data_IF_115098338639
#
_entry.id   IF_115098338639
#
_cell.length_a   1.000
_cell.length_b   1.000
_cell.length_c   1.000
_cell.angle_alpha   90.00
_cell.angle_beta   90.00
_cell.angle_gamma   90.00
#
_symmetry.space_group_name_H-M   'P 1'
#
loop_
_entity.id
_entity.type
_entity.pdbx_description
1 polymer ?
#
# COMPACT_ATOMS: atom_id res chain seq x y z
N UNK A 1 59.35 67.34 12.43
CA UNK A 1 59.43 66.29 10.98
C UNK A 1 59.11 64.53 11.75
N UNK A 2 58.66 64.10 11.60
CA UNK A 2 57.86 62.87 12.03
C UNK A 2 58.75 61.92 10.77
N UNK A 3 59.38 61.27 11.21
CA UNK A 3 60.12 60.09 10.78
C UNK A 3 58.95 58.67 10.03
N UNK A 4 58.43 59.17 9.09
CA UNK A 4 57.48 57.40 8.71
C UNK A 4 57.57 56.64 9.39
N UNK A 5 57.06 56.21 10.56
CA UNK A 5 57.45 54.99 11.51
C UNK A 5 56.58 53.74 10.19
N UNK A 6 57.33 52.77 9.55
CA UNK A 6 56.65 51.61 8.62
C UNK A 6 55.70 51.21 9.56
N UNK A 7 54.74 50.60 8.69
CA UNK A 7 53.49 50.23 9.65
C UNK A 7 53.47 48.90 9.09
N UNK A 8 53.31 47.96 10.32
CA UNK A 8 52.79 46.50 10.17
C UNK A 8 51.81 46.06 9.15
N UNK A 9 52.16 45.52 8.49
CA UNK A 9 51.17 44.55 7.48
C UNK A 9 51.01 43.24 7.52
N UNK A 10 49.30 42.89 8.15
CA UNK A 10 49.31 41.47 8.20
C UNK A 10 48.93 40.93 6.65
N UNK A 11 48.66 39.74 6.86
CA UNK A 11 48.66 38.83 5.76
C UNK A 11 47.03 39.13 5.05
N UNK A 12 46.23 39.98 5.67
CA UNK A 12 44.70 40.28 4.88
C UNK A 12 44.43 41.44 5.22
N UNK A 13 45.86 42.55 4.60
CA UNK A 13 46.07 43.48 4.84
C UNK A 13 45.97 44.70 5.81
N UNK A 14 45.86 44.27 6.78
CA UNK A 14 45.24 44.86 7.91
C UNK A 14 46.71 45.49 8.21
N UNK A 15 46.39 46.83 8.24
CA UNK A 15 47.74 48.11 8.96
C UNK A 15 47.69 48.81 10.01
N UNK A 16 48.89 48.05 11.37
CA UNK A 16 48.86 48.36 12.41
C UNK A 16 50.08 49.21 12.48
N UNK A 17 50.17 49.94 13.63
CA UNK A 17 51.40 50.71 13.82
C UNK A 17 52.59 50.04 14.64
N UNK A 18 53.29 49.98 14.40
CA UNK A 18 54.25 49.11 14.58
C UNK A 18 55.24 49.44 16.10
N UNK A 19 54.78 48.83 17.00
CA UNK A 19 55.02 48.86 18.64
C UNK A 19 56.31 47.98 19.04
N UNK A 20 57.31 48.08 19.98
CA UNK A 20 57.90 47.89 20.80
C UNK A 20 57.39 46.46 21.54
N UNK A 21 56.83 46.09 21.61
CA UNK A 21 56.47 44.78 22.44
C UNK A 21 56.09 43.18 22.29
N UNK A 22 55.98 42.68 22.61
CA UNK A 22 55.90 41.40 22.06
C UNK A 22 55.06 41.17 21.61
N UNK A 23 53.93 41.08 21.68
CA UNK A 23 52.18 41.36 20.58
C UNK A 23 52.60 41.60 19.61
N UNK A 24 53.74 42.55 19.10
CA UNK A 24 53.96 43.40 17.84
C UNK A 24 54.87 42.30 17.48
N UNK A 25 56.23 42.06 18.07
CA UNK A 25 56.98 40.97 17.71
C UNK A 25 56.27 39.64 16.80
N UNK A 26 54.91 38.84 17.38
CA UNK A 26 54.84 38.03 17.28
C UNK A 26 54.34 38.09 16.32
N UNK A 27 53.08 39.25 15.78
CA UNK A 27 52.37 39.59 14.48
C UNK A 27 53.75 40.05 13.42
N UNK A 28 54.61 40.68 13.72
CA UNK A 28 55.61 40.82 12.61
C UNK A 28 56.20 39.53 12.24
N UNK A 29 56.09 38.42 13.18
CA UNK A 29 57.23 37.20 12.53
C UNK A 29 55.98 36.13 11.56
N UNK A 30 54.57 35.88 12.42
CA UNK A 30 53.13 35.35 12.22
C UNK A 30 53.04 35.72 10.58
N UNK A 31 52.83 37.14 10.68
CA UNK A 31 52.11 37.96 9.73
C UNK A 31 50.22 38.16 9.70
N UNK A 32 50.34 37.42 10.88
CA UNK A 32 48.41 37.09 11.16
C UNK A 32 48.42 37.99 12.58
N UNK A 33 46.77 37.53 12.81
CA UNK A 33 46.48 38.77 14.80
C UNK A 33 47.53 37.72 15.30
N UNK A 34 47.32 38.43 16.13
CA UNK A 34 48.07 38.08 17.82
C UNK A 34 47.02 36.91 18.33
N UNK A 35 47.78 35.84 18.56
CA UNK A 35 46.53 34.61 19.67
C UNK A 35 46.08 34.61 18.32
N UNK A 36 46.19 34.09 17.20
CA UNK A 36 44.59 33.76 16.11
C UNK A 36 43.99 32.59 16.49
N UNK A 37 44.78 31.00 16.76
CA UNK A 37 44.49 30.30 17.08
C UNK A 37 43.52 30.30 18.37
N UNK A 38 43.74 31.58 19.43
CA UNK A 38 42.87 31.29 20.66
C UNK A 38 41.58 31.98 20.17
N UNK A 39 41.81 32.97 19.50
CA UNK A 39 40.95 33.95 18.76
C UNK A 39 39.77 33.10 18.16
N UNK A 40 40.27 32.24 17.24
CA UNK A 40 39.59 31.23 16.42
C UNK A 40 38.56 30.46 17.46
N UNK A 41 39.23 30.02 18.04
CA UNK A 41 39.16 28.50 19.19
C UNK A 41 38.16 29.47 20.24
N UNK A 42 37.84 30.58 20.79
CA UNK A 42 37.03 31.17 21.44
C UNK A 42 36.24 31.73 21.03
N UNK A 43 36.03 31.93 19.85
CA UNK A 43 34.52 32.68 18.96
C UNK A 43 33.77 31.71 19.15
N UNK A 44 33.82 30.52 18.86
CA UNK A 44 32.86 29.61 19.89
C UNK A 44 31.67 30.20 20.91
N UNK A 45 32.08 30.74 21.72
CA UNK A 45 31.29 31.81 22.73
C UNK A 45 31.16 33.09 22.48
N UNK A 46 31.47 33.41 21.48
CA UNK A 46 31.11 35.14 21.05
C UNK A 46 29.66 34.91 20.37
N UNK A 47 28.48 35.54 21.26
CA UNK A 47 27.19 35.93 20.11
C UNK A 47 27.80 36.50 19.11
N UNK A 48 26.97 35.99 17.76
CA UNK A 48 26.73 37.46 16.86
C UNK A 48 26.36 38.66 17.12
N UNK A 49 27.02 39.84 16.47
CA UNK A 49 26.84 40.93 16.52
C UNK A 49 27.05 41.88 18.24
N UNK A 50 28.03 40.68 18.87
CA UNK A 50 28.55 40.80 19.83
C UNK A 50 28.89 42.40 20.11
N UNK A 51 28.76 43.00 21.46
CA UNK A 51 29.17 44.47 21.99
C UNK A 51 30.49 43.45 22.95
N UNK A 52 31.66 44.14 22.82
CA UNK A 52 32.67 43.57 23.11
C UNK A 52 34.14 44.88 23.73
N UNK A 53 34.15 44.15 24.88
CA UNK A 53 34.96 45.07 25.77
C UNK A 53 36.45 44.94 25.90
N UNK A 54 37.03 45.39 25.00
CA UNK A 54 38.90 45.07 25.40
C UNK A 54 39.77 45.97 25.97
N UNK A 55 39.56 45.42 27.38
CA UNK A 55 40.47 46.45 28.22
C UNK A 55 42.03 46.40 27.62
N UNK A 56 42.33 45.88 27.22
CA UNK A 56 43.93 46.11 26.77
C UNK A 56 43.94 47.07 25.28
N UNK A 57 44.21 48.10 24.94
CA UNK A 57 44.37 48.71 23.93
C UNK A 57 45.59 48.26 22.90
N UNK A 58 46.44 47.05 23.29
CA UNK A 58 47.73 46.18 22.95
C UNK A 58 46.79 45.56 21.78
N UNK A 59 45.76 44.94 22.17
CA UNK A 59 45.49 43.99 21.58
C UNK A 59 44.38 44.72 20.83
N UNK A 60 44.71 45.91 19.83
CA UNK A 60 43.76 46.75 18.77
C UNK A 60 43.86 45.01 17.76
N UNK A 61 44.69 44.40 17.32
CA UNK A 61 44.77 43.23 16.47
C UNK A 61 43.00 42.53 16.95
N UNK A 62 43.14 42.34 18.45
CA UNK A 62 41.70 41.63 18.64
C UNK A 62 40.76 42.21 18.00
N UNK A 63 40.25 43.96 18.52
CA UNK A 63 39.19 44.47 18.23
C UNK A 63 39.24 44.40 17.17
N UNK A 64 39.97 44.80 15.75
CA UNK A 64 40.04 44.80 14.40
C UNK A 64 39.40 43.09 13.67
N UNK A 65 39.91 41.61 14.46
CA UNK A 65 39.55 40.50 14.37
C UNK A 65 38.41 40.15 14.28
N UNK A 66 37.96 40.64 15.56
CA UNK A 66 36.42 40.92 15.82
C UNK A 66 35.57 41.28 15.24
N UNK A 67 35.36 42.65 14.84
CA UNK A 67 34.95 43.85 13.64
C UNK A 67 35.08 43.00 12.68
N UNK A 68 35.99 42.59 11.84
CA UNK A 68 36.22 41.93 10.57
C UNK A 68 35.71 40.41 10.21
N UNK A 69 35.51 39.80 11.52
CA UNK A 69 35.44 38.16 11.08
C UNK A 69 34.49 37.48 12.09
N UNK A 70 33.88 38.15 13.21
CA UNK A 70 32.59 37.96 14.06
C UNK A 70 31.60 38.64 13.78
N UNK A 71 31.38 39.61 13.33
CA UNK A 71 30.68 40.78 12.61
C UNK A 71 30.03 41.60 14.01
N UNK A 72 31.05 41.95 15.26
CA UNK A 72 31.41 42.68 16.22
C UNK A 72 30.04 43.70 16.23
N UNK A 73 29.54 44.04 16.53
CA UNK A 73 28.05 45.67 16.27
C UNK A 73 28.89 46.57 17.02
N UNK A 74 29.58 46.65 17.93
CA UNK A 74 30.70 47.41 18.93
C UNK A 74 31.60 46.77 19.05
N UNK A 75 32.78 47.25 19.32
CA UNK A 75 33.92 46.99 19.93
C UNK A 75 34.78 48.14 21.01
N UNK A 76 34.52 48.19 22.15
CA UNK A 76 35.05 49.46 22.83
C UNK A 76 36.85 48.85 23.42
N UNK A 77 37.29 49.86 23.27
CA UNK A 77 38.88 49.56 23.16
C UNK A 77 39.59 50.51 24.29
N UNK A 78 40.08 50.01 25.56
CA UNK A 78 40.18 51.01 26.37
C UNK A 78 41.59 51.04 26.68
N UNK A 79 42.08 52.57 26.81
CA UNK A 79 43.37 53.12 26.84
C UNK A 79 43.63 54.28 27.75
N UNK A 80 44.22 54.24 28.70
CA UNK A 80 44.95 55.28 29.67
C UNK A 80 45.85 56.48 28.93
N UNK A 81 46.62 55.60 28.61
CA UNK A 81 47.65 56.75 27.53
C UNK A 81 47.66 57.41 26.40
N UNK A 82 47.05 58.46 26.54
CA UNK A 82 46.91 59.43 25.36
C UNK A 82 47.11 59.61 24.19
N UNK A 83 48.63 59.00 24.21
CA UNK A 83 49.40 58.94 22.84
C UNK A 83 49.23 57.17 22.19
N UNK A 84 49.13 56.30 23.33
CA UNK A 84 48.17 55.04 22.69
C UNK A 84 46.86 55.10 22.36
N UNK A 85 45.87 55.73 22.91
CA UNK A 85 44.54 55.99 22.50
C UNK A 85 44.77 56.89 21.23
N UNK A 86 45.22 57.65 20.40
CA UNK A 86 45.39 58.50 19.45
C UNK A 86 46.02 57.25 18.34
N UNK A 87 47.33 56.76 18.81
CA UNK A 87 47.74 55.34 18.13
C UNK A 87 46.83 54.54 17.61
N UNK A 88 46.01 54.12 18.48
CA UNK A 88 44.80 52.99 18.50
C UNK A 88 43.94 52.70 17.63
N UNK A 89 43.59 54.68 18.31
CA UNK A 89 42.39 54.86 17.15
C UNK A 89 42.96 55.06 15.58
N UNK A 90 44.22 55.23 15.34
CA UNK A 90 44.83 55.75 13.94
C UNK A 90 44.55 54.27 13.57
N UNK A 91 44.81 53.26 13.71
CA UNK A 91 44.82 51.90 13.51
C UNK A 91 43.81 51.63 13.34
N UNK A 92 42.36 51.56 14.08
CA UNK A 92 41.13 51.29 13.54
C UNK A 92 40.25 52.00 12.53
N UNK A 93 40.98 53.39 12.32
CA UNK A 93 40.32 54.50 11.26
C UNK A 93 40.62 53.85 10.00
N UNK A 94 42.26 53.69 9.88
CA UNK A 94 43.29 53.44 8.73
C UNK A 94 42.35 52.13 7.94
N UNK A 95 42.55 50.73 9.24
CA UNK A 95 41.35 49.88 8.57
C UNK A 95 40.02 50.04 8.42
N UNK A 96 39.37 51.28 8.48
CA UNK A 96 37.86 51.25 8.00
C UNK A 96 36.92 50.17 8.63
N UNK A 97 37.17 50.23 10.29
CA UNK A 97 35.89 49.70 11.42
C UNK A 97 35.62 50.57 11.93
N UNK A 98 34.62 51.40 11.94
CA UNK A 98 34.17 52.84 12.47
C UNK A 98 33.25 51.83 13.74
N UNK A 99 32.83 50.61 13.92
CA UNK A 99 32.26 49.91 15.08
C UNK A 99 33.58 49.84 16.41
N UNK A 100 34.68 50.32 16.06
CA UNK A 100 35.72 50.01 17.34
C UNK A 100 35.83 51.59 17.43
N UNK A 101 35.78 51.64 18.75
CA UNK A 101 35.22 52.57 19.43
C UNK A 101 36.86 53.25 20.63
N UNK A 102 37.49 53.63 20.41
CA UNK A 102 38.86 53.86 21.50
C UNK A 102 38.24 55.05 22.62
N UNK A 103 37.89 54.15 24.09
CA UNK A 103 37.64 55.18 25.12
C UNK A 103 39.33 55.43 26.18
N UNK A 104 39.29 56.32 26.51
CA UNK A 104 39.75 56.70 27.81
C UNK A 104 39.47 55.86 29.26
N UNK A 105 39.41 55.32 30.14
CA UNK A 105 38.56 55.18 31.26
C UNK A 105 38.73 55.69 32.11
N UNK A 106 38.00 55.99 33.13
CA UNK A 106 37.42 56.56 34.70
C UNK A 106 37.57 54.88 35.65
N UNK A 107 37.62 53.99 35.39
CA UNK A 107 37.03 53.16 36.28
C UNK A 107 36.63 53.41 37.56
N UNK A 108 36.83 54.03 38.66
CA UNK A 108 36.48 54.32 39.79
C UNK A 108 35.29 55.19 39.69
N UNK A 109 35.06 56.31 39.00
CA UNK A 109 33.93 57.00 38.46
C UNK A 109 32.98 56.19 37.33
N UNK A 110 33.26 55.11 36.90
CA UNK A 110 32.35 54.98 35.91
C UNK A 110 32.76 55.69 34.43
N UNK A 111 33.29 56.33 34.01
CA UNK A 111 33.24 57.20 33.23
C UNK A 111 34.08 57.19 31.99
N UNK A 112 33.99 57.60 30.87
CA UNK A 112 34.52 56.72 29.44
C UNK A 112 34.54 58.74 28.79
N UNK A 113 35.72 58.64 28.27
CA UNK A 113 35.70 59.56 27.20
C UNK A 113 36.45 59.24 25.81
N UNK A 114 36.10 59.68 25.19
CA UNK A 114 36.46 59.54 23.87
C UNK A 114 36.46 61.05 23.14
N UNK A 115 38.29 60.50 22.52
CA UNK A 115 38.87 62.51 21.63
C UNK A 115 37.72 62.63 20.26
N UNK A 116 37.08 63.56 20.25
CA UNK A 116 36.43 64.18 19.30
C UNK A 116 37.24 65.52 18.83
N UNK A 117 38.04 65.47 17.72
CA UNK A 117 38.04 66.92 16.99
C UNK A 117 39.71 67.61 17.96
N UNK A 118 39.97 66.48 19.23
CA UNK A 118 40.74 66.95 19.92
C UNK A 118 40.17 67.07 21.69
N UNK A 119 39.06 67.01 21.51
CA UNK A 119 37.83 67.18 22.49
C UNK A 119 38.04 66.34 23.45
N UNK A 120 37.64 66.14 24.52
CA UNK A 120 36.96 64.94 25.40
C UNK A 120 35.31 65.26 25.68
N UNK A 121 34.99 64.42 25.26
CA UNK A 121 33.22 63.95 24.98
C UNK A 121 33.15 62.34 25.70
N UNK A 122 31.96 62.72 26.39
CA UNK A 122 31.63 61.54 27.55
C UNK A 122 31.33 60.68 26.54
N UNK A 123 31.42 59.14 26.71
CA UNK A 123 30.79 58.37 25.60
C UNK A 123 29.67 57.42 26.93
N UNK A 124 28.67 57.02 25.72
CA UNK A 124 27.79 56.17 25.98
C UNK A 124 28.17 54.94 25.81
N UNK A 125 28.17 53.95 26.91
CA UNK A 125 28.51 52.32 26.58
C UNK A 125 27.85 51.82 26.20
N UNK A 126 27.11 50.96 25.34
CA UNK A 126 26.19 49.73 25.00
C UNK A 126 26.74 48.57 26.42
N UNK A 127 26.03 47.84 26.83
CA UNK A 127 25.89 46.81 28.16
C UNK A 127 27.15 45.33 27.13
N UNK A 128 28.09 45.19 27.42
CA UNK A 128 29.04 44.02 26.64
C UNK A 128 28.55 42.74 26.92
N UNK A 129 28.45 42.22 25.45
CA UNK A 129 28.12 40.71 25.20
C UNK A 129 29.20 39.88 25.90
N UNK A 130 30.76 40.08 25.75
CA UNK A 130 32.28 39.76 25.88
C UNK A 130 32.47 41.01 26.47
N UNK A 131 33.64 40.86 27.64
CA UNK A 131 34.61 41.10 28.09
C UNK A 131 35.76 40.67 28.21
N UNK A 132 36.76 41.27 27.36
CA UNK A 132 38.28 40.54 27.19
C UNK A 132 38.81 41.30 28.31
N UNK A 133 39.91 40.42 29.15
CA UNK A 133 40.45 41.29 30.19
C UNK A 133 41.83 40.51 30.53
N UNK A 134 42.83 41.14 30.14
CA UNK A 134 44.43 40.47 30.21
C UNK A 134 44.59 40.80 31.71
N UNK A 135 45.92 40.07 32.09
CA UNK A 135 46.51 39.42 33.20
C UNK A 135 47.14 41.35 34.07
N UNK A 136 47.40 42.07 33.40
CA UNK A 136 47.96 43.51 33.36
C UNK A 136 47.16 44.58 33.74
N UNK A 137 45.47 44.11 33.45
CA UNK A 137 44.35 44.98 33.89
C UNK A 137 43.67 44.90 35.07
N UNK A 138 43.62 43.57 35.51
CA UNK A 138 43.51 43.04 36.50
C UNK A 138 43.52 43.90 38.05
N UNK A 139 43.69 45.25 37.82
CA UNK A 139 43.82 46.02 39.22
C UNK A 139 42.65 46.20 40.03
N UNK A 140 42.83 46.49 41.06
CA UNK A 140 41.56 46.84 41.99
C UNK A 140 40.50 47.64 41.76
N UNK A 141 40.48 48.65 41.22
CA UNK A 141 39.41 49.62 40.71
C UNK A 141 38.57 48.73 39.15
N UNK A 142 39.86 48.17 38.64
CA UNK A 142 39.04 47.57 37.37
C UNK A 142 38.23 46.12 37.72
N UNK A 143 39.00 45.47 39.16
CA UNK A 143 38.24 44.18 39.30
C UNK A 143 36.80 44.60 39.68
N UNK A 144 37.04 45.80 41.15
CA UNK A 144 35.52 46.09 41.52
C UNK A 144 34.27 46.83 40.13
N UNK A 145 35.06 47.45 39.05
CA UNK A 145 34.32 47.53 38.30
C UNK A 145 33.67 46.57 36.93
N UNK A 146 34.56 45.55 37.09
CA UNK A 146 34.15 44.47 36.22
C UNK A 146 33.17 43.52 37.15
N UNK A 147 33.25 43.09 38.31
CA UNK A 147 32.21 42.41 39.62
C UNK A 147 31.06 43.53 39.21
N UNK A 148 30.57 44.58 39.10
CA UNK A 148 29.45 45.52 38.79
C UNK A 148 28.43 44.74 37.73
N UNK A 149 29.92 44.42 36.34
CA UNK A 149 29.49 44.09 35.40
C UNK A 149 28.87 42.80 34.90
N UNK A 150 29.60 41.98 36.23
CA UNK A 150 28.88 41.00 36.13
C UNK A 150 27.57 40.54 36.93
N UNK A 151 27.05 41.28 37.63
CA UNK A 151 26.21 41.41 38.53
C UNK A 151 24.97 41.65 37.51
N UNK A 152 25.47 43.25 37.11
CA UNK A 152 24.13 43.76 35.96
C UNK A 152 23.95 43.14 34.85
N UNK A 153 24.84 42.79 33.51
CA UNK A 153 25.19 41.71 32.85
C UNK A 153 25.06 40.54 32.60
N UNK A 154 26.29 40.18 33.12
CA UNK A 154 26.09 38.66 33.18
C UNK A 154 27.01 38.23 31.61
N UNK A 155 28.56 39.14 31.46
CA UNK A 155 28.75 38.99 30.15
C UNK A 155 29.62 37.47 29.84
N UNK A 156 29.95 37.34 28.87
CA UNK A 156 31.07 36.45 28.60
C UNK A 156 32.64 36.79 29.14
N UNK A 157 33.84 35.90 29.81
CA UNK A 157 34.70 37.20 29.84
C UNK A 157 35.69 35.90 29.30
N UNK A 158 36.71 36.48 28.88
CA UNK A 158 37.52 36.09 28.47
C UNK A 158 39.20 36.21 29.33
N UNK A 159 39.36 36.00 30.11
CA UNK A 159 40.43 36.16 31.14
C UNK A 159 41.90 35.77 30.15
N UNK A 160 43.03 36.55 30.83
CA UNK A 160 44.50 35.95 30.96
C UNK A 160 44.80 35.47 32.42
N UNK A 161 44.83 34.00 32.99
CA UNK A 161 44.87 33.46 33.99
C UNK A 161 46.57 33.28 34.54
N UNK A 162 47.52 34.18 33.80
CA UNK A 162 48.71 33.79 34.39
C UNK A 162 49.10 35.25 34.73
N UNK A 163 48.42 35.52 35.43
CA UNK A 163 48.17 37.38 36.19
C UNK A 163 48.70 36.78 37.62
N UNK A 164 49.34 37.53 38.84
CA UNK A 164 49.19 37.92 40.32
C UNK A 164 48.29 37.28 40.84
N UNK A 165 46.87 37.99 40.46
CA UNK A 165 45.86 38.15 41.21
C UNK A 165 44.54 37.10 40.68
N UNK A 166 44.78 36.49 39.44
CA UNK A 166 44.10 35.36 38.86
C UNK A 166 43.49 34.19 40.03
N UNK A 167 43.78 34.09 41.43
CA UNK A 167 43.31 33.63 42.57
C UNK A 167 42.18 34.00 43.23
N UNK A 168 42.10 35.19 43.15
CA UNK A 168 41.24 36.58 43.69
C UNK A 168 40.10 36.57 42.61
N UNK A 169 40.73 36.45 41.21
CA UNK A 169 39.31 36.56 40.34
C UNK A 169 38.97 35.15 40.70
N UNK A 170 39.27 33.94 39.98
CA UNK A 170 38.74 32.83 40.45
C UNK A 170 37.58 32.37 41.78
N UNK A 171 38.35 33.07 42.48
CA UNK A 171 37.14 32.95 44.09
C UNK A 171 36.13 34.12 43.50
N UNK A 172 36.27 35.45 43.05
CA UNK A 172 34.78 35.94 42.43
C UNK A 172 34.01 35.72 41.47
N UNK A 173 34.65 34.72 40.76
CA UNK A 173 34.00 34.24 39.21
C UNK A 173 33.32 32.78 40.25
N UNK A 174 33.28 32.13 40.63
CA UNK A 174 32.95 31.09 41.59
C UNK A 174 31.68 31.56 42.08
N UNK A 175 32.04 32.58 42.99
CA UNK A 175 30.90 32.92 44.38
C UNK A 175 29.78 34.06 43.14
N UNK A 176 30.07 34.43 42.31
CA UNK A 176 29.46 34.62 41.36
C UNK A 176 28.85 33.92 39.88
N UNK A 177 28.65 32.54 40.52
CA UNK A 177 28.33 31.07 39.50
C UNK A 177 29.17 31.54 37.99
N UNK A 178 29.88 31.99 37.27
CA UNK A 178 30.65 31.46 36.43
C UNK A 178 31.45 30.97 36.56
N UNK A 179 31.89 29.99 35.20
CA UNK A 179 32.05 28.25 35.25
C UNK A 179 32.96 28.82 34.15
N UNK A 180 34.44 28.14 34.29
CA UNK A 180 35.40 27.85 33.10
C UNK A 180 34.50 26.85 31.72
N UNK A 181 34.37 27.46 30.49
CA UNK A 181 33.70 26.40 29.77
C UNK A 181 35.18 25.91 28.66
N UNK A 182 36.22 26.87 28.80
CA UNK A 182 37.46 26.40 28.55
C UNK A 182 38.66 27.30 28.65
N UNK A 183 39.66 26.47 28.12
CA UNK A 183 41.16 27.33 28.40
C UNK A 183 41.99 26.72 27.45
N UNK A 184 42.84 27.68 26.81
CA UNK A 184 43.82 27.07 26.06
C UNK A 184 45.18 28.21 26.45
N UNK A 185 46.02 27.79 26.71
CA UNK A 185 47.28 28.07 27.58
C UNK A 185 46.90 28.83 28.78
N UNK A 186 47.30 30.03 28.81
CA UNK A 186 46.70 31.23 29.64
C UNK A 186 45.74 31.97 29.21
N UNK A 187 44.99 31.47 28.17
CA UNK A 187 43.75 31.93 28.35
C UNK A 187 42.34 31.44 28.25
N UNK A 188 41.41 31.65 29.35
CA UNK A 188 40.04 31.05 29.59
C UNK A 188 39.37 32.11 29.48
N UNK A 189 37.90 31.42 29.06
CA UNK A 189 36.31 31.70 28.76
C UNK A 189 35.80 31.45 30.31
N UNK A 190 35.01 31.78 30.30
CA UNK A 190 34.10 32.28 31.42
C UNK A 190 33.00 32.39 30.99
N UNK A 191 31.41 31.65 31.65
CA UNK A 191 30.15 32.22 31.24
C UNK A 191 29.16 31.72 32.70
N UNK A 192 28.32 33.12 32.57
CA UNK A 192 27.57 32.48 34.21
C UNK A 192 27.01 31.22 34.06
N UNK A 193 26.18 30.36 34.98
CA UNK A 193 25.41 30.26 35.11
C UNK A 193 24.49 29.82 36.01
N UNK A 194 23.05 30.13 35.34
CA UNK A 194 22.12 30.07 36.79
C UNK A 194 22.59 28.63 37.59
N UNK A 195 22.67 29.04 38.77
CA UNK A 195 22.32 28.47 40.13
C UNK A 195 21.24 27.48 39.68
N UNK A 196 21.38 26.65 39.90
CA UNK A 196 19.79 25.82 40.02
C UNK A 196 19.16 25.88 41.56
N UNK A 197 18.97 27.38 41.71
CA UNK A 197 17.98 27.39 42.84
C UNK A 197 17.06 25.77 42.76
N UNK A 198 17.66 25.61 43.96
CA UNK A 198 16.93 23.83 44.16
C UNK A 198 15.55 24.52 44.81
N UNK A 199 14.68 24.95 44.19
CA UNK A 199 13.66 24.85 44.55
C UNK A 199 12.77 23.89 45.16
N UNK A 200 13.16 22.90 45.91
CA UNK A 200 12.42 21.73 45.94
C UNK A 200 11.26 21.52 46.66
N UNK A 201 10.59 23.03 46.87
CA UNK A 201 8.64 22.69 47.46
C UNK A 201 8.47 22.99 45.79
N UNK A 202 8.82 23.79 44.74
CA UNK A 202 8.37 23.17 43.35
C UNK A 202 8.59 22.03 43.13
N UNK A 203 9.68 21.75 42.60
CA UNK A 203 10.14 20.15 42.52
C UNK A 203 9.02 18.89 43.01
N UNK A 204 8.88 18.95 44.46
CA UNK A 204 7.92 17.97 45.19
C UNK A 204 6.26 18.13 44.75
N UNK A 205 5.85 19.67 44.63
CA UNK A 205 4.58 19.81 43.55
C UNK A 205 4.46 19.33 42.23
N UNK A 206 5.70 19.51 41.71
CA UNK A 206 5.87 19.24 39.98
C UNK A 206 5.32 17.26 40.27
N UNK A 207 6.07 16.62 41.20
CA UNK A 207 6.45 15.29 41.62
C UNK A 207 5.08 14.67 41.84
N UNK A 208 4.49 15.56 42.89
CA UNK A 208 2.98 15.09 43.51
C UNK A 208 2.21 14.63 42.15
N UNK A 209 2.30 16.14 41.56
CA UNK A 209 0.97 16.40 40.45
C UNK A 209 1.60 15.58 38.70
N UNK A 210 2.69 14.87 39.26
CA UNK A 210 2.96 14.17 37.65
C UNK A 210 2.41 12.26 38.33
N UNK A 211 2.48 12.16 40.18
CA UNK A 211 2.26 11.00 40.35
C UNK A 211 0.51 10.89 40.59
N UNK A 212 -0.06 11.64 40.77
CA UNK A 212 -1.59 12.34 40.35
C UNK A 212 -1.73 11.84 39.18
N UNK A 213 -1.46 12.60 38.21
CA UNK A 213 -1.19 12.12 36.80
C UNK A 213 -0.93 10.71 36.22
N UNK A 214 -0.16 10.02 36.26
CA UNK A 214 0.33 8.92 36.57
C UNK A 214 -0.73 7.74 36.72
N UNK A 215 -1.09 8.26 38.08
CA UNK A 215 -2.53 7.12 38.23
C UNK A 215 -3.61 7.35 38.07
N UNK A 216 -3.73 8.60 37.49
CA UNK A 216 -4.79 8.86 36.12
C UNK A 216 -4.61 7.88 34.94
N UNK A 217 -3.52 8.14 33.91
CA UNK A 217 -3.24 7.27 33.28
C UNK A 217 -3.69 5.43 33.77
N UNK A 218 -2.80 5.40 34.08
CA UNK A 218 -2.75 3.83 34.71
C UNK A 218 -4.65 3.43 35.34
N UNK A 219 -5.49 4.49 35.54
CA UNK A 219 -6.96 4.12 35.80
C UNK A 219 -7.33 3.89 34.08
N UNK A 220 -7.58 4.76 33.85
CA UNK A 220 -7.65 4.68 32.13
C UNK A 220 -7.33 3.69 31.56
N UNK A 221 -5.94 3.05 31.49
CA UNK A 221 -5.61 2.16 31.12
C UNK A 221 -6.36 1.02 31.79
N UNK A 222 -6.47 0.58 32.87
CA UNK A 222 -7.17 -0.41 33.13
C UNK A 222 -8.63 -0.43 32.12
N UNK A 223 -9.24 0.42 32.44
CA UNK A 223 -10.51 0.43 32.27
C UNK A 223 -10.43 0.22 30.19
N UNK A 224 -10.02 0.89 29.80
CA UNK A 224 -9.54 0.29 28.27
C UNK A 224 -9.54 -1.15 28.25
N UNK A 225 -8.35 -1.36 28.89
CA UNK A 225 -7.84 -3.13 29.18
C UNK A 225 -9.10 -3.86 29.26
N UNK A 226 -10.29 -3.71 29.72
CA UNK A 226 -11.64 -4.06 30.25
C UNK A 226 -12.66 -4.21 29.20
N UNK A 227 -12.66 -2.90 28.66
CA UNK A 227 -13.73 -2.81 27.76
C UNK A 227 -12.95 -3.56 26.39
N UNK A 228 -11.65 -3.75 26.48
CA UNK A 228 -11.18 -4.51 25.05
C UNK A 228 -11.69 -5.86 25.15
N UNK A 229 -11.35 -6.42 26.55
CA UNK A 229 -11.76 -7.79 27.24
C UNK A 229 -12.88 -8.04 26.74
N UNK A 230 -13.71 -7.32 27.18
CA UNK A 230 -15.20 -7.44 26.82
C UNK A 230 -15.88 -7.73 25.24
N UNK A 231 -15.22 -6.82 24.43
CA UNK A 231 -15.50 -6.19 22.91
C UNK A 231 -14.53 -8.15 22.49
N UNK A 232 -13.70 -8.42 22.60
CA UNK A 232 -13.15 -9.60 22.26
C UNK A 232 -14.05 -10.89 22.53
N UNK A 233 -14.60 -10.74 24.13
CA UNK A 233 -15.41 -12.05 24.56
C UNK A 233 -17.07 -11.99 23.40
N UNK A 234 -17.41 -10.82 23.19
CA UNK A 234 -18.85 -10.67 22.29
C UNK A 234 -18.45 -11.24 20.85
N UNK A 235 -17.27 -10.92 20.12
CA UNK A 235 -16.59 -11.52 18.86
C UNK A 235 -16.24 -12.99 18.91
N UNK A 236 -15.66 -13.27 20.31
CA UNK A 236 -15.75 -15.13 20.39
C UNK A 236 -16.80 -15.77 20.36
N UNK A 237 -17.61 -15.41 21.15
CA UNK A 237 -19.24 -15.30 21.06
C UNK A 237 -19.95 -15.41 19.60
N UNK A 238 -19.67 -14.20 19.24
CA UNK A 238 -20.22 -14.47 17.68
C UNK A 238 -19.49 -15.23 16.64
N UNK A 239 -18.28 -15.38 16.79
CA UNK A 239 -17.64 -16.42 15.76
C UNK A 239 -17.82 -18.15 16.38
N UNK A 240 -18.22 -17.99 17.73
CA UNK A 240 -19.02 -19.00 18.24
C UNK A 240 -20.23 -19.71 17.43
N UNK A 241 -21.07 -18.83 17.28
CA UNK A 241 -22.43 -19.01 16.43
C UNK A 241 -22.44 -18.93 15.19
N UNK A 242 -21.50 -18.62 14.33
CA UNK A 242 -21.12 -18.28 13.27
C UNK A 242 -20.41 -19.87 12.67
N UNK A 243 -19.69 -20.74 13.52
CA UNK A 243 -19.25 -21.72 13.16
C UNK A 243 -19.92 -23.02 13.63
N UNK A 244 -21.11 -23.00 14.32
CA UNK A 244 -22.25 -23.77 14.77
C UNK A 244 -23.17 -24.03 13.65
N UNK A 245 -23.35 -22.49 12.96
CA UNK A 245 -23.79 -22.61 11.32
C UNK A 245 -23.60 -22.75 10.14
N UNK A 246 -22.22 -22.92 10.64
CA UNK A 246 -21.49 -23.26 9.06
C UNK A 246 -21.73 -24.96 8.96
N UNK A 247 -20.99 -25.56 10.76
CA UNK A 247 -21.34 -26.99 10.55
C UNK A 247 -22.60 -27.66 10.65
N UNK A 248 -23.39 -26.78 10.89
CA UNK A 248 -24.69 -27.07 10.26
C UNK A 248 -25.71 -27.09 8.75
N UNK A 249 -24.40 -26.21 8.24
CA UNK A 249 -24.46 -26.19 6.81
C UNK A 249 -23.97 -27.05 5.92
N UNK A 250 -22.71 -27.32 6.43
CA UNK A 250 -21.83 -28.11 6.04
C UNK A 250 -22.48 -30.08 6.24
N UNK A 251 -23.24 -30.10 7.03
CA UNK A 251 -23.98 -31.36 7.77
C UNK A 251 -25.22 -31.64 6.65
N UNK A 252 -25.90 -30.67 6.21
CA UNK A 252 -26.68 -30.51 5.69
C UNK A 252 -26.13 -30.63 4.07
N UNK A 253 -25.47 -30.09 3.61
CA UNK A 253 -24.68 -30.16 2.06
C UNK A 253 -24.05 -31.74 2.15
N UNK A 254 -23.53 -31.93 3.02
CA UNK A 254 -23.02 -33.42 3.05
C UNK A 254 -24.08 -34.46 2.66
N UNK A 255 -25.36 -34.30 3.69
CA UNK A 255 -26.49 -35.26 3.30
C UNK A 255 -27.21 -35.09 2.01
N UNK A 256 -26.94 -33.98 2.01
CA UNK A 256 -27.73 -33.54 0.54
C UNK A 256 -26.70 -34.24 -1.02
N UNK A 257 -25.56 -33.99 -0.80
CA UNK A 257 -24.41 -35.13 -1.84
C UNK A 257 -24.58 -36.44 -2.07
N UNK A 258 -25.31 -36.75 -0.94
CA UNK A 258 -24.87 -38.17 -0.65
C UNK A 258 -26.72 -38.47 -0.90
N UNK A 259 -27.73 -38.13 -0.74
CA UNK A 259 -29.32 -38.18 -1.27
C UNK A 259 -28.97 -37.57 -3.14
N UNK A 260 -28.14 -37.12 -3.48
CA UNK A 260 -28.02 -37.05 -5.08
C UNK A 260 -27.28 -37.87 -5.55
N UNK A 261 -26.42 -38.59 -5.01
CA UNK A 261 -25.38 -39.67 -5.03
C UNK A 261 -26.53 -41.15 -5.36
N UNK A 262 -27.00 -41.22 -4.15
CA UNK A 262 -28.07 -42.16 -4.46
C UNK A 262 -29.08 -42.19 -5.59
N UNK A 263 -29.33 -40.91 -5.56
CA UNK A 263 -30.34 -40.75 -6.74
C UNK A 263 -30.14 -41.34 -8.05
N UNK A 264 -28.60 -40.85 -8.35
CA UNK A 264 -27.69 -40.69 -9.93
C UNK A 264 -27.48 -41.93 -9.73
N UNK A 265 -26.99 -42.91 -8.51
CA UNK A 265 -26.70 -44.87 -8.62
C UNK A 265 -28.41 -45.06 -9.60
N UNK A 266 -29.35 -44.93 -9.03
CA UNK A 266 -30.86 -45.66 -8.77
C UNK A 266 -31.18 -45.18 -10.42
N UNK A 267 -30.98 -43.85 -10.78
CA UNK A 267 -31.21 -43.02 -12.27
C UNK A 267 -29.69 -44.45 -12.95
N UNK A 268 -29.05 -44.60 -12.62
CA UNK A 268 -28.25 -45.08 -13.57
C UNK A 268 -27.94 -46.59 -13.88
N UNK A 269 -28.97 -47.55 -12.31
CA UNK A 269 -29.54 -48.99 -12.53
C UNK A 269 -31.09 -48.57 -13.28
N UNK A 270 -31.75 -48.02 -13.73
CA UNK A 270 -33.07 -47.71 -14.69
C UNK A 270 -32.85 -47.47 -15.63
N UNK A 271 -31.73 -47.06 -15.98
CA UNK A 271 -30.86 -46.66 -18.14
C UNK A 271 -30.45 -47.72 -18.23
N UNK A 272 -29.82 -48.75 -17.21
CA UNK A 272 -29.46 -49.85 -17.23
C UNK A 272 -30.04 -51.08 -17.77
N UNK A 273 -30.83 -51.43 -17.12
CA UNK A 273 -32.26 -52.29 -17.37
C UNK A 273 -33.13 -51.65 -18.53
N UNK A 274 -33.43 -49.94 -18.92
CA UNK A 274 -33.79 -49.59 -20.01
C UNK A 274 -33.15 -50.25 -21.34
N UNK A 275 -31.87 -50.03 -21.30
CA UNK A 275 -31.01 -50.30 -22.24
C UNK A 275 -31.33 -51.85 -22.38
N UNK A 276 -31.08 -52.95 -21.32
CA UNK A 276 -31.74 -54.06 -21.81
C UNK A 276 -32.81 -54.64 -22.15
N UNK A 277 -33.84 -54.30 -22.13
CA UNK A 277 -34.83 -54.21 -22.49
C UNK A 277 -35.20 -53.26 -23.96
N UNK A 278 -34.23 -52.31 -24.03
CA UNK A 278 -34.58 -51.83 -25.15
C UNK A 278 -33.74 -53.50 -26.41
N UNK A 279 -32.77 -53.73 -26.05
CA UNK A 279 -32.10 -54.82 -26.76
C UNK A 279 -32.81 -56.29 -27.11
N UNK A 280 -33.37 -56.76 -25.51
CA UNK A 280 -34.68 -57.90 -25.83
C UNK A 280 -35.67 -57.65 -27.14
N UNK A 281 -36.32 -55.96 -27.09
CA UNK A 281 -37.08 -55.88 -27.68
C UNK A 281 -36.55 -55.68 -29.28
N UNK A 282 -35.79 -54.93 -29.29
CA UNK A 282 -34.81 -55.51 -30.85
C UNK A 282 -34.77 -56.82 -31.31
N UNK A 283 -34.05 -57.60 -30.53
CA UNK A 283 -33.73 -58.86 -30.68
C UNK A 283 -34.98 -59.74 -31.11
N UNK A 284 -35.93 -59.29 -30.61
CA UNK A 284 -37.75 -60.22 -30.99
C UNK A 284 -37.66 -59.70 -32.17
N UNK A 285 -37.71 -58.23 -32.59
CA UNK A 285 -38.66 -57.53 -33.40
C UNK A 285 -37.51 -57.93 -34.35
N UNK A 286 -36.24 -58.65 -34.71
CA UNK A 286 -35.51 -59.09 -35.55
C UNK A 286 -35.79 -60.53 -35.74
N UNK A 287 -36.09 -61.40 -34.68
CA UNK A 287 -36.59 -63.01 -35.09
C UNK A 287 -38.45 -62.32 -35.75
N UNK A 288 -38.90 -62.00 -35.17
CA UNK A 288 -39.95 -61.46 -36.24
C UNK A 288 -39.76 -61.70 -37.25
N UNK A 289 -38.96 -60.41 -37.97
CA UNK A 289 -39.03 -59.94 -39.14
C UNK A 289 -38.47 -61.19 -40.17
N UNK A 290 -37.70 -62.08 -39.44
CA UNK A 290 -36.49 -63.09 -40.32
C UNK A 290 -37.86 -64.68 -40.24
N UNK A 291 -38.83 -64.81 -39.05
CA UNK A 291 -40.25 -65.32 -39.49
C UNK A 291 -41.11 -65.46 -40.65
N UNK A 292 -40.98 -63.82 -40.47
CA UNK A 292 -42.29 -63.43 -41.80
C UNK A 292 -41.60 -63.36 -42.64
N UNK A 293 -40.08 -63.21 -43.40
CA UNK A 293 -39.45 -63.55 -44.41
C UNK A 293 -39.53 -64.86 -44.72
N UNK A 294 -39.17 -65.87 -43.49
CA UNK A 294 -39.29 -67.00 -44.30
C UNK A 294 -41.08 -67.29 -44.51
N UNK A 295 -41.87 -67.05 -43.93
CA UNK A 295 -43.25 -67.66 -43.98
C UNK A 295 -43.62 -66.68 -45.16
N UNK A 296 -43.35 -65.48 -45.70
CA UNK A 296 -43.74 -64.94 -46.91
C UNK A 296 -42.88 -65.50 -48.62
N UNK A 297 -41.65 -66.46 -47.87
CA UNK A 297 -41.00 -67.30 -49.15
C UNK A 297 -41.97 -69.04 -49.49
N UNK A 298 -42.14 -69.46 -48.35
CA UNK A 298 -43.08 -70.27 -48.31
C UNK A 298 -44.63 -70.20 -49.12
N UNK A 299 -44.88 -68.95 -48.65
CA UNK A 299 -46.42 -68.47 -49.35
C UNK A 299 -46.13 -68.34 -50.84
N UNK A 300 -45.14 -67.62 -51.15
CA UNK A 300 -44.90 -67.49 -52.90
C UNK A 300 -43.73 -68.95 -53.37
N UNK A 301 -43.57 -69.87 -52.79
CA UNK A 301 -43.63 -71.12 -53.25
C UNK A 301 -44.97 -71.91 -53.21
N UNK A 302 -45.57 -71.80 -52.29
CA UNK A 302 -46.85 -72.93 -52.26
C UNK A 302 -47.84 -72.31 -53.97
N UNK A 303 -47.86 -70.24 -54.03
CA UNK A 303 -48.32 -69.68 -55.08
C UNK A 303 -47.56 -70.43 -56.16
N UNK A 304 -45.98 -70.83 -56.24
CA UNK A 304 -45.40 -71.29 -57.50
C UNK A 304 -46.02 -72.26 -58.03
N UNK A 305 -46.26 -73.34 -56.90
CA UNK A 305 -46.68 -74.66 -56.80
C UNK A 305 -48.24 -74.64 -57.39
N UNK A 306 -49.10 -74.00 -56.64
CA UNK A 306 -50.51 -74.58 -57.18
C UNK A 306 -51.09 -73.36 -58.33
N UNK A 307 -50.25 -72.40 -58.61
CA UNK A 307 -50.52 -71.40 -60.18
C UNK A 307 -50.71 -72.31 -61.26
N UNK A 308 -49.71 -73.34 -61.22
CA UNK A 308 -49.74 -74.19 -62.77
C UNK A 308 -51.05 -74.98 -62.75
N UNK A 309 -51.04 -75.59 -61.25
CA UNK A 309 -52.62 -76.83 -61.03
C UNK A 309 -53.56 -75.78 -61.23
N UNK A 310 -54.11 -74.51 -60.86
CA UNK A 310 -55.18 -73.91 -61.07
C UNK A 310 -55.36 -73.47 -62.68
N UNK A 311 -54.69 -72.94 -63.01
CA UNK A 311 -54.61 -72.72 -64.42
C UNK A 311 -54.82 -74.33 -65.64
N UNK A 312 -54.86 -75.13 -64.84
CA UNK A 312 -54.85 -76.29 -66.00
C UNK A 312 -56.53 -76.87 -65.33
N UNK A 313 -56.45 -76.44 -64.32
CA UNK A 313 -58.21 -77.09 -63.89
C UNK A 313 -59.29 -75.88 -64.74
N UNK A 314 -58.61 -74.59 -64.46
CA UNK A 314 -59.36 -73.50 -65.03
C UNK A 314 -59.35 -73.72 -67.01
N UNK A 315 -58.43 -74.30 -67.69
CA UNK A 315 -58.48 -74.84 -68.68
C UNK A 315 -59.37 -75.78 -69.23
N UNK A 316 -59.51 -77.10 -68.04
CA UNK A 316 -60.40 -78.05 -67.86
C UNK A 316 -61.66 -78.16 -67.74
N UNK A 317 -62.06 -77.09 -67.05
CA UNK A 317 -63.34 -76.52 -67.09
C UNK A 317 -63.74 -75.67 -68.40
N UNK A 318 -62.70 -74.98 -68.89
CA UNK A 318 -63.43 -74.53 -69.89
C UNK A 318 -63.70 -75.38 -71.15
N UNK A 319 -62.97 -76.29 -71.23
CA UNK A 319 -62.82 -77.74 -71.82
C UNK A 319 -64.17 -78.36 -71.97
N UNK A 320 -64.45 -79.08 -70.70
CA UNK A 320 -65.56 -79.52 -70.34
C UNK A 320 -66.95 -78.53 -70.74
N UNK A 321 -66.88 -77.15 -70.71
CA UNK A 321 -68.16 -76.16 -70.88
C UNK A 321 -68.31 -76.56 -72.37
N UNK A 322 -67.31 -76.44 -73.04
CA UNK A 322 -67.71 -76.61 -74.46
C UNK A 322 -67.99 -78.24 -74.90
N UNK A 323 -67.62 -79.04 -74.16
CA UNK A 323 -68.16 -80.79 -74.49
C UNK A 323 -69.74 -80.37 -74.21
N UNK A 324 -69.94 -80.10 -73.01
CA UNK A 324 -71.32 -79.87 -72.57
C UNK A 324 -72.18 -79.32 -73.86
N UNK A 325 -71.33 -77.58 -74.33
CA UNK A 325 -72.46 -76.67 -75.24
C UNK A 325 -72.88 -78.03 -76.54
N UNK A 326 -71.81 -78.55 -76.46
CA UNK A 326 -71.89 -79.65 -78.08
C UNK A 326 -73.21 -80.53 -77.75
N UNK A 327 -73.01 -81.55 -76.97
CA UNK A 327 -74.15 -82.12 -76.68
C UNK A 327 -75.35 -81.58 -76.02
N UNK A 328 -75.51 -80.66 -75.64
CA UNK A 328 -76.92 -79.98 -75.62
C UNK A 328 -77.12 -79.57 -76.57
N UNK A 329 -76.07 -79.27 -77.65
CA UNK A 329 -76.31 -78.95 -79.25
C UNK A 329 -77.30 -80.25 -80.04
N UNK A 330 -76.28 -81.38 -79.85
CA UNK A 330 -76.90 -83.08 -80.16
C UNK A 330 -78.30 -82.93 -80.08
N UNK A 331 -78.12 -83.25 -78.57
CA UNK A 331 -79.50 -83.13 -77.78
C UNK A 331 -81.03 -82.65 -78.39
N UNK A 332 -80.60 -81.61 -78.48
CA UNK A 332 -81.67 -80.73 -78.93
C UNK A 332 -81.94 -81.21 -80.20
N UNK A 333 -80.85 -81.74 -81.46
CA UNK A 333 -81.19 -81.96 -82.63
C UNK A 333 -81.63 -83.33 -82.66
N UNK A 334 -81.25 -84.46 -81.76
CA UNK A 334 -81.86 -85.85 -81.79
C UNK A 334 -83.17 -85.56 -81.07
N UNK A 335 -83.67 -84.29 -80.29
CA UNK A 335 -85.17 -84.56 -79.70
C UNK A 335 -85.76 -83.71 -80.60
N UNK A 336 -85.68 -83.08 -81.82
CA UNK A 336 -86.57 -82.57 -83.38
C UNK A 336 -86.51 -83.58 -83.91
N UNK A 337 -85.66 -84.71 -83.90
CA UNK A 337 -85.91 -85.62 -85.03
C UNK A 337 -86.58 -86.70 -84.02
N UNK A 338 -86.54 -87.47 -82.89
CA UNK A 338 -87.62 -87.77 -82.10
C UNK A 338 -89.47 -87.26 -82.35
N UNK A 339 -89.18 -85.63 -81.97
CA UNK A 339 -90.55 -85.01 -82.29
C UNK A 339 -91.08 -85.57 -83.43
N UNK A 340 -90.47 -85.09 -84.85
CA UNK A 340 -91.14 -85.35 -86.27
C UNK A 340 -91.30 -86.89 -86.38
N UNK A 341 -90.06 -87.69 -85.48
CA UNK A 341 -90.56 -89.22 -85.83
C UNK A 341 -92.05 -89.60 -85.00
N UNK A 342 -92.40 -88.82 -84.22
CA UNK A 342 -93.12 -89.33 -83.09
C UNK A 342 -94.46 -88.56 -83.93
N UNK A 343 -94.46 -87.39 -84.16
CA UNK A 343 -95.99 -86.57 -85.22
C UNK A 343 -95.27 -87.90 -86.67
N UNK A 344 -94.91 -88.15 -87.01
CA UNK A 344 -95.02 -89.16 -88.37
C UNK A 344 -96.28 -90.35 -87.41
N UNK A 345 -95.90 -91.14 -86.61
CA UNK A 345 -96.40 -92.14 -86.15
C UNK A 345 -97.68 -91.90 -85.51
N UNK A 346 -97.77 -90.81 -84.73
CA UNK A 346 -99.55 -90.56 -84.12
C UNK A 346 -100.38 -89.94 -85.48
N UNK A 347 -99.92 -89.00 -86.40
CA UNK A 347 -100.45 -89.19 -87.96
C UNK A 347 -100.44 -90.75 -88.41
N UNK A 348 -99.89 -91.42 -88.52
CA UNK A 348 -99.78 -92.70 -88.99
C UNK A 348 -100.75 -93.74 -88.26
N UNK A 349 -100.55 -93.76 -87.15
CA UNK A 349 -101.83 -94.07 -86.04
C UNK A 349 -103.06 -93.78 -85.60
N UNK A 350 -103.36 -92.86 -86.11
CA UNK A 350 -104.66 -92.00 -86.48
C UNK A 350 -105.04 -92.44 -87.39
N UNK A 351 -104.79 -92.91 -88.64
CA UNK A 351 -104.84 -93.21 -89.99
C UNK A 351 -106.65 -94.50 -89.63
N UNK A 352 -107.22 -93.73 -90.43
CA UNK A 352 -108.55 -94.61 -90.38
C UNK A 352 -108.51 -96.29 -90.43
N UNK A 353 -107.42 -96.85 -91.60
CA UNK A 353 -106.70 -97.87 -91.21
C UNK A 353 -106.34 -98.67 -90.37
N UNK A 354 -105.96 -97.74 -89.79
CA UNK A 354 -105.13 -98.45 -87.97
C UNK A 354 -106.27 -98.13 -87.00
N UNK A 355 -106.73 -97.30 -87.28
CA UNK A 355 -108.13 -97.37 -86.19
C UNK A 355 -109.37 -98.72 -86.37
N UNK A 356 -109.29 -98.81 -87.60
CA UNK A 356 -110.06 -100.07 -88.32
C UNK A 356 -109.40 -101.21 -87.67
N UNK A 357 -108.04 -101.07 -87.82
CA UNK A 357 -107.55 -102.65 -87.67
C UNK A 357 -107.19 -103.08 -85.91
N UNK A 358 -107.04 -101.89 -85.46
CA UNK A 358 -106.96 -102.04 -83.60
C UNK A 358 -108.79 -102.33 -83.68
N UNK A 359 -109.46 -101.97 -84.00
CA UNK A 359 -110.94 -102.16 -83.91
C UNK A 359 -110.81 -103.45 -84.46
N UNK A 360 -110.59 -104.07 -85.34
CA UNK A 360 -111.31 -105.96 -85.71
C UNK A 360 -109.82 -106.35 -84.94
N UNK A 361 -108.63 -105.94 -84.01
CA UNK A 361 -108.01 -106.94 -83.42
C UNK A 361 -109.16 -107.56 -82.30
N UNK A 362 -109.37 -105.94 -81.81
CA UNK A 362 -110.38 -105.91 -80.20
C UNK A 362 -111.88 -106.85 -80.35
N UNK A 363 -111.83 -106.99 -81.50
CA UNK A 363 -113.13 -107.64 -82.01
C UNK A 363 -112.74 -109.32 -82.26
N UNK A 364 -111.42 -109.77 -82.39
CA UNK A 364 -110.90 -110.87 -82.87
C UNK A 364 -110.85 -111.47 -81.66
N UNK A 365 -109.78 -110.64 -80.83
CA UNK A 365 -109.35 -111.16 -79.46
C UNK A 365 -110.94 -111.12 -77.93
N UNK A 366 -111.67 -110.82 -78.53
CA UNK A 366 -113.11 -110.82 -77.66
C UNK A 366 -114.17 -112.56 -77.98
N UNK A 367 -113.72 -112.93 -79.33
CA UNK A 367 -114.56 -114.26 -79.44
C UNK A 367 -113.40 -115.47 -79.14
N UNK A 368 -112.76 -115.20 -78.25
CA UNK A 368 -111.98 -116.20 -78.06
C UNK A 368 -112.08 -116.76 -76.25
N UNK A 369 -113.75 -116.11 -75.74
CA UNK A 369 -113.59 -116.77 -74.41
C UNK A 369 -115.11 -117.82 -75.06
#
# INVERSE_FOLDING_TARGET
MTKNKALLKLSDNVKLNRTSNAITAEMVQTKDYYQKAVLEEFAAFIPEKAVIYELDSRFVSHAIYFSKYRDASKVYLFEMNQTRLRETRNDATRNKFPQIECLRPDWARNRFVRVEKGKSVQAEMVAPHVIHVTARMLEADVLEWLTKQMEDVRPVLWLETDGANFAEVATILEKMNYQMRQQDGNNAVYTFQEAAEEDHELEEKILERLDTYKRQIDRMKQEYEEELALIQAKYDEKALVLEEKYRAIEETWVEQGKKQAETVKQHQRDVNEAKQLVQHISDALNAERAVNNDLNKHIFSLLEDEKPVLITMKKRDAQQVKEINNLKKENATLTRKLSQMTEKYTRLNSTKVIRMMRKYWKLKNKAKD
#
